data_IF_643658312077
#
_entry.id   IF_643658312077
#
_cell.length_a   1.000
_cell.length_b   1.000
_cell.length_c   1.000
_cell.angle_alpha   90.00
_cell.angle_beta   90.00
_cell.angle_gamma   90.00
#
_symmetry.space_group_name_H-M   'P 1'
#
loop_
_entity.id
_entity.type
_entity.pdbx_description
1 polymer ?
#
# COMPACT_ATOMS: atom_id res chain seq x y z
N UNK A 1 9.84 7.22 3.65
CA UNK A 1 9.43 6.48 4.72
C UNK A 1 10.11 4.98 4.80
N UNK A 2 10.75 4.60 6.21
CA UNK A 2 10.69 2.91 5.85
C UNK A 2 10.27 1.99 6.89
N UNK A 3 10.18 1.31 6.21
CA UNK A 3 9.42 -0.49 6.86
C UNK A 3 11.36 -1.47 7.09
N UNK A 4 11.05 -1.35 8.36
CA UNK A 4 12.27 -2.87 8.37
C UNK A 4 11.53 -4.24 8.12
N UNK A 5 11.40 -5.03 7.06
CA UNK A 5 11.31 -6.21 7.13
C UNK A 5 11.36 -7.42 8.26
N UNK A 6 12.47 -7.45 8.11
CA UNK A 6 13.10 -8.08 8.90
C UNK A 6 13.13 -8.25 10.64
N UNK A 7 12.23 -7.10 10.99
CA UNK A 7 11.74 -6.89 12.21
C UNK A 7 10.27 -7.17 12.03
N UNK A 8 9.93 -7.01 10.76
CA UNK A 8 8.84 -7.07 11.13
C UNK A 8 7.53 -8.57 11.98
N UNK A 9 6.31 -8.20 12.92
CA UNK A 9 6.09 -9.85 13.55
C UNK A 9 4.09 -9.86 13.01
N UNK A 10 4.42 -9.30 11.83
CA UNK A 10 2.98 -9.64 11.84
C UNK A 10 1.48 -9.12 12.58
N UNK A 11 1.99 -8.66 13.61
CA UNK A 11 0.81 -8.37 14.91
C UNK A 11 0.03 -7.54 14.41
N UNK A 12 -0.76 -6.95 13.55
CA UNK A 12 -1.73 -5.81 12.87
C UNK A 12 -1.70 -4.61 14.08
N UNK A 13 -1.27 -4.52 14.57
CA UNK A 13 -1.41 -3.59 15.84
C UNK A 13 -1.00 -1.78 14.79
N UNK A 14 -0.29 -1.75 13.97
CA UNK A 14 -0.54 -0.63 13.00
C UNK A 14 -1.89 -0.56 12.38
N UNK A 15 -2.51 -1.43 11.52
CA UNK A 15 -3.30 -1.51 10.92
C UNK A 15 -5.13 -1.22 11.92
N UNK A 16 -5.00 -1.81 13.10
CA UNK A 16 -6.01 -1.41 13.90
C UNK A 16 -6.24 0.22 14.10
N UNK A 17 -4.46 0.48 14.92
CA UNK A 17 -4.20 1.81 15.23
C UNK A 17 -5.18 3.42 13.92
N UNK A 18 -4.45 2.26 12.63
CA UNK A 18 -5.51 3.60 11.47
C UNK A 18 -6.80 3.54 11.16
N UNK A 19 -7.34 1.86 11.56
CA UNK A 19 -8.35 1.76 11.57
C UNK A 19 -9.32 2.78 12.55
N UNK A 20 -9.22 2.63 13.54
CA UNK A 20 -10.24 3.17 14.89
C UNK A 20 -9.61 4.70 14.97
N UNK A 21 -8.77 5.29 14.57
CA UNK A 21 -8.73 7.10 14.14
C UNK A 21 -9.22 6.94 12.81
N UNK A 22 -9.45 6.38 12.14
CA UNK A 22 -9.88 7.14 10.60
C UNK A 22 -10.92 6.58 9.50
N UNK A 23 -11.18 5.27 9.89
CA UNK A 23 -12.12 4.75 8.96
C UNK A 23 -13.08 3.55 9.91
N UNK A 24 -13.27 3.73 10.94
CA UNK A 24 -14.52 3.24 12.09
C UNK A 24 -15.89 3.55 11.54
N UNK A 25 -15.98 4.48 10.57
CA UNK A 25 -17.34 5.11 10.23
C UNK A 25 -17.73 4.33 8.86
N UNK A 26 -19.51 4.34 8.85
CA UNK A 26 -20.14 3.77 7.60
C UNK A 26 -19.34 4.07 6.41
N UNK A 27 -19.69 3.01 5.18
CA UNK A 27 -18.80 3.52 4.23
C UNK A 27 -17.22 3.16 4.39
N UNK A 28 -16.69 3.09 5.37
CA UNK A 28 -15.19 3.00 5.58
C UNK A 28 -14.75 1.86 6.15
N UNK A 29 -15.60 1.10 6.83
CA UNK A 29 -15.58 -0.09 7.71
C UNK A 29 -14.69 -1.20 6.90
N UNK A 30 -14.52 -1.53 5.78
CA UNK A 30 -13.88 -2.20 4.94
C UNK A 30 -12.91 -2.02 4.46
N UNK A 31 -12.65 -0.57 4.35
CA UNK A 31 -10.98 0.10 4.38
C UNK A 31 -10.16 -0.25 5.36
N UNK A 32 -9.02 -0.55 5.05
CA UNK A 32 -7.73 -0.89 5.51
C UNK A 32 -6.92 0.42 5.16
N UNK A 33 -6.65 1.69 5.18
CA UNK A 33 -5.57 2.28 4.70
C UNK A 33 -4.26 2.04 5.23
N UNK A 34 -3.93 1.27 6.39
CA UNK A 34 -2.91 0.80 6.66
C UNK A 34 -3.75 -0.92 6.82
N UNK A 35 -2.39 -1.74 5.94
CA UNK A 35 -2.91 -3.31 6.38
C UNK A 35 -1.10 -4.33 6.41
N UNK A 36 -1.89 -5.33 6.69
CA UNK A 36 -0.73 -6.28 6.91
C UNK A 36 -0.84 -7.15 5.89
N UNK A 37 -0.22 -8.20 5.10
CA UNK A 37 -0.24 -9.27 4.56
C UNK A 37 0.55 -10.29 4.41
N UNK A 38 0.64 -11.36 4.64
CA UNK A 38 1.06 -12.50 4.64
C UNK A 38 2.06 -12.99 3.37
N UNK A 39 3.52 -13.11 3.35
CA UNK A 39 3.67 -13.17 1.57
C UNK A 39 4.99 -14.29 1.47
N UNK A 40 4.37 -15.25 0.80
CA UNK A 40 3.68 -15.27 -0.40
C UNK A 40 2.07 -15.47 -0.06
N UNK A 41 1.48 -14.57 -0.86
CA UNK A 41 -0.06 -14.78 -0.83
C UNK A 41 -0.75 -13.33 -1.75
N UNK A 42 -1.78 -13.39 -2.08
CA UNK A 42 -2.64 -12.47 -3.21
C UNK A 42 -3.03 -11.21 -2.31
N UNK A 43 -2.87 -10.79 -1.21
CA UNK A 43 -2.82 -9.52 -0.18
C UNK A 43 -4.05 -8.70 -0.69
N UNK A 44 -4.26 -7.64 0.03
CA UNK A 44 -6.07 -6.72 -0.02
C UNK A 44 -5.36 -5.40 -0.82
N UNK A 45 -6.89 -5.27 -1.85
CA UNK A 45 -7.33 -6.09 -2.37
C UNK A 45 -6.83 -7.63 -3.32
N UNK A 46 -7.55 -8.73 -3.64
CA UNK A 46 -6.94 -9.95 -3.92
C UNK A 46 -6.18 -10.14 -5.21
N UNK A 47 -5.35 -9.93 -5.32
CA UNK A 47 -4.13 -9.76 -6.68
C UNK A 47 -3.99 -8.56 -6.49
N UNK A 48 -3.48 -7.34 -6.13
CA UNK A 48 -3.72 -6.40 -6.15
C UNK A 48 -2.49 -5.88 -6.67
N UNK A 49 -1.32 -6.69 -7.09
CA UNK A 49 -0.08 -6.58 -7.61
C UNK A 49 -0.49 -6.64 -8.97
N UNK A 50 -1.31 -7.86 -9.37
CA UNK A 50 -1.32 -8.15 -10.61
C UNK A 50 -2.29 -6.56 -11.72
N UNK A 51 -1.26 -5.68 -12.25
CA UNK A 51 -1.52 -4.95 -13.34
C UNK A 51 -1.95 -5.14 -14.39
N UNK A 52 -1.80 -6.51 -14.82
CA UNK A 52 -2.78 -6.83 -16.37
C UNK A 52 -4.63 -6.86 -15.82
N UNK A 53 -5.06 -7.39 -14.71
CA UNK A 53 -6.04 -7.32 -14.20
C UNK A 53 -6.43 -5.50 -14.10
N UNK A 54 -5.95 -4.87 -12.86
CA UNK A 54 -6.22 -3.97 -12.39
C UNK A 54 -5.92 -2.56 -13.24
N UNK A 55 -4.83 -2.63 -13.85
CA UNK A 55 -3.86 -1.62 -14.89
C UNK A 55 -3.44 -0.38 -14.21
N UNK A 56 -3.20 -0.85 -13.05
CA UNK A 56 -2.43 0.77 -12.29
C UNK A 56 -1.61 0.78 -12.66
N UNK A 57 -0.41 1.85 -12.08
CA UNK A 57 0.88 2.67 -12.73
C UNK A 57 1.07 2.98 -13.62
N UNK A 58 2.13 3.46 -14.70
CA UNK A 58 2.53 3.70 -15.61
C UNK A 58 2.75 2.91 -16.87
N UNK A 59 2.88 3.38 -17.93
CA UNK A 59 3.57 2.64 -18.96
C UNK A 59 4.79 3.56 -19.92
N UNK A 60 5.49 3.49 -20.17
CA UNK A 60 6.28 4.05 -21.26
C UNK A 60 5.91 3.86 -22.56
N UNK A 61 5.28 4.51 -23.24
CA UNK A 61 4.96 4.05 -24.72
C UNK A 61 5.41 5.82 -25.59
N UNK A 62 6.00 5.18 -26.46
CA UNK A 62 6.67 6.18 -27.27
C UNK A 62 7.93 7.04 -26.45
N UNK A 63 8.59 7.27 -25.58
CA UNK A 63 9.18 8.25 -24.56
C UNK A 63 8.00 9.20 -23.98
N UNK A 64 7.01 8.57 -23.81
CA UNK A 64 6.12 9.66 -23.09
C UNK A 64 5.40 8.31 -21.71
N UNK A 65 5.27 8.88 -20.61
CA UNK A 65 4.09 8.37 -19.69
C UNK A 65 3.10 8.27 -20.06
N UNK A 66 2.02 7.22 -19.86
CA UNK A 66 0.54 7.40 -19.93
C UNK A 66 0.41 5.92 -18.92
N UNK A 67 -1.24 6.41 -17.78
CA UNK A 67 -1.77 5.92 -17.46
C UNK A 67 -2.20 4.41 -18.05
N UNK A 68 -2.13 3.25 -17.07
CA UNK A 68 -2.32 1.88 -17.67
C UNK A 68 -3.62 1.48 -18.06
N UNK A 69 -4.40 2.10 -16.74
CA UNK A 69 -5.75 2.11 -16.46
C UNK A 69 -6.43 3.20 -17.47
N UNK A 70 -6.21 4.50 -17.74
CA UNK A 70 -6.90 5.29 -18.44
C UNK A 70 -5.92 6.14 -19.25
N UNK A 71 -6.86 6.82 -20.10
CA UNK A 71 -6.35 7.81 -21.03
C UNK A 71 -7.11 9.11 -21.67
N UNK A 72 -7.10 9.94 -22.18
CA UNK A 72 -7.63 11.17 -22.68
C UNK A 72 -9.45 10.33 -23.40
N UNK A 73 -8.85 9.25 -24.62
CA UNK A 73 -9.93 9.11 -25.40
C UNK A 73 -10.66 7.86 -24.01
N UNK A 74 -10.39 7.22 -23.60
CA UNK A 74 -10.72 5.44 -22.70
C UNK A 74 -11.07 6.12 -21.24
N UNK A 75 -10.89 7.63 -20.55
CA UNK A 75 -11.74 7.80 -19.85
C UNK A 75 -13.17 8.81 -20.56
N UNK A 76 -13.57 8.67 -21.49
CA UNK A 76 -14.78 9.30 -21.57
C UNK A 76 -15.41 7.87 -22.24
N UNK A 77 -14.97 6.62 -22.15
CA UNK A 77 -15.43 5.40 -22.34
C UNK A 77 -16.01 4.46 -21.11
N UNK A 78 -14.99 4.55 -20.47
CA UNK A 78 -14.91 4.21 -19.02
C UNK A 78 -15.59 5.10 -17.73
N UNK A 79 -15.96 6.02 -17.96
CA UNK A 79 -16.70 7.22 -17.58
C UNK A 79 -18.12 6.36 -16.59
N UNK A 80 -18.64 5.53 -17.19
CA UNK A 80 -19.57 5.09 -16.40
C UNK A 80 -19.95 3.80 -15.51
N UNK A 81 -18.68 2.74 -16.66
CA UNK A 81 -18.12 1.47 -15.89
C UNK A 81 -16.69 1.41 -16.33
N UNK A 82 -15.93 1.28 -15.17
CA UNK A 82 -14.25 1.10 -15.46
C UNK A 82 -14.01 -0.45 -15.21
N UNK A 83 -13.94 -1.27 -16.35
CA UNK A 83 -13.62 -2.53 -16.03
C UNK A 83 -12.51 -2.75 -15.03
N UNK A 84 -11.36 -1.75 -14.93
CA UNK A 84 -10.29 -2.26 -14.19
C UNK A 84 -10.60 -1.82 -12.33
N UNK A 85 -12.07 -1.42 -11.86
CA UNK A 85 -12.21 -1.09 -11.05
C UNK A 85 -12.01 -2.04 -9.76
N UNK A 86 -11.62 -2.36 -8.47
CA UNK A 86 -12.07 -3.44 -7.90
C UNK A 86 -12.99 -3.26 -7.34
N UNK A 87 -14.00 -4.68 -7.53
CA UNK A 87 -15.63 -4.82 -6.65
C UNK A 87 -15.28 -5.07 -5.14
N UNK A 88 -16.36 -4.89 -4.21
CA UNK A 88 -16.23 -5.59 -2.83
C UNK A 88 -15.68 -6.91 -2.60
N UNK A 89 -15.86 -7.31 -3.77
CA UNK A 89 -15.48 -9.02 -3.85
C UNK A 89 -14.37 -9.24 -3.37
N UNK A 90 -13.18 -8.35 -4.74
CA UNK A 90 -12.08 -8.38 -4.53
C UNK A 90 -11.50 -8.05 -3.14
N UNK A 91 -12.22 -7.00 -2.27
CA UNK A 91 -12.12 -7.03 -0.91
C UNK A 91 -12.86 -7.76 0.37
N UNK A 92 -13.43 -7.73 0.56
CA UNK A 92 -14.47 -8.51 1.24
C UNK A 92 -15.59 -7.70 1.76
N UNK A 93 -16.85 -8.62 1.90
CA UNK A 93 -17.91 -7.93 2.26
C UNK A 93 -17.71 -7.47 3.68
N UNK A 94 -17.77 -6.46 4.46
CA UNK A 94 -17.79 -5.70 5.72
C UNK A 94 -18.79 -6.60 6.80
N UNK A 95 -18.64 -6.98 7.65
CA UNK A 95 -20.07 -7.50 8.99
C UNK A 95 -19.17 -7.41 10.21
N UNK A 96 -20.80 -7.31 11.01
CA UNK A 96 -20.59 -7.21 12.22
C UNK A 96 -21.33 -8.63 12.92
N UNK A 97 -21.72 -8.33 13.91
CA UNK A 97 -22.46 -9.65 14.54
C UNK A 97 -23.72 -9.46 15.83
N UNK A 98 -24.58 -10.51 15.69
CA UNK A 98 -25.94 -10.23 16.15
C UNK A 98 -25.89 -10.50 17.61
N UNK A 99 -24.81 -9.43 18.51
CA UNK A 99 -24.34 -9.51 19.81
C UNK A 99 -25.69 -9.69 20.93
N UNK A 100 -26.79 -8.95 20.44
CA UNK A 100 -28.31 -8.39 20.88
C UNK A 100 -29.05 -10.24 21.11
N UNK A 101 -28.28 -11.04 20.45
CA UNK A 101 -29.47 -12.18 20.12
C UNK A 101 -28.97 -13.07 21.77
N UNK A 102 -27.47 -13.00 21.67
CA UNK A 102 -26.97 -13.65 23.02
C UNK A 102 -27.82 -13.20 24.29
N UNK A 103 -28.42 -12.01 24.79
CA UNK A 103 -29.20 -11.49 25.67
C UNK A 103 -30.71 -11.78 25.57
N UNK A 104 -31.52 -11.50 24.36
CA UNK A 104 -32.23 -11.74 23.98
C UNK A 104 -33.14 -12.37 23.41
N UNK A 105 -32.73 -13.91 23.13
CA UNK A 105 -32.72 -14.59 22.66
C UNK A 105 -34.21 -15.53 23.41
N UNK A 106 -35.50 -15.97 22.46
CA UNK A 106 -36.26 -16.75 23.24
C UNK A 106 -36.04 -17.72 24.00
N UNK A 107 -36.96 -18.55 24.85
CA UNK A 107 -36.50 -19.77 25.45
C UNK A 107 -36.81 -20.79 24.35
N UNK A 108 -35.49 -21.58 24.37
CA UNK A 108 -35.85 -22.72 23.34
C UNK A 108 -34.79 -23.68 23.79
N UNK A 109 -34.70 -24.72 22.78
CA UNK A 109 -33.76 -26.02 23.01
C UNK A 109 -32.30 -25.76 22.19
N UNK A 110 -31.88 -24.62 22.04
CA UNK A 110 -30.89 -24.41 21.09
C UNK A 110 -30.09 -23.54 22.30
N UNK A 111 -28.80 -23.60 22.31
CA UNK A 111 -28.25 -22.51 22.77
C UNK A 111 -28.14 -21.17 21.80
N UNK A 112 -28.37 -19.78 22.07
CA UNK A 112 -28.31 -18.71 21.28
C UNK A 112 -26.85 -18.53 20.62
N UNK A 113 -26.69 -17.64 19.60
CA UNK A 113 -25.67 -17.54 19.28
C UNK A 113 -24.97 -16.40 18.15
N UNK A 114 -24.31 -15.36 18.08
CA UNK A 114 -24.08 -14.40 17.47
C UNK A 114 -23.82 -14.35 16.14
N UNK A 115 -24.28 -14.56 15.23
CA UNK A 115 -24.57 -14.63 13.89
C UNK A 115 -23.93 -13.21 12.81
N UNK A 116 -23.26 -13.73 11.61
CA UNK A 116 -22.65 -12.61 11.16
C UNK A 116 -23.28 -12.01 10.54
N UNK A 117 -23.52 -10.75 10.50
CA UNK A 117 -24.60 -9.51 9.63
C UNK A 117 -23.99 -8.77 8.25
N UNK A 118 -24.31 -8.54 7.74
CA UNK A 118 -23.77 -7.92 6.13
C UNK A 118 -23.55 -6.30 7.02
N UNK A 119 -22.86 -5.34 7.03
CA UNK A 119 -23.04 -4.17 7.48
C UNK A 119 -23.29 -3.17 5.85
N UNK A 120 -23.33 -3.43 4.74
CA UNK A 120 -23.86 -3.29 3.77
C UNK A 120 -25.41 -3.27 3.37
N UNK A 121 -25.83 -4.86 3.43
CA UNK A 121 -27.11 -5.42 3.64
C UNK A 121 -27.73 -5.31 4.73
N UNK A 122 -27.45 -5.68 6.05
CA UNK A 122 -28.09 -6.12 7.19
C UNK A 122 -28.52 -7.32 6.78
N UNK A 123 -28.54 -8.19 5.81
CA UNK A 123 -28.67 -9.56 6.15
C UNK A 123 -27.78 -10.34 6.98
N UNK A 124 -28.00 -11.53 7.47
CA UNK A 124 -27.35 -12.63 7.49
C UNK A 124 -27.00 -12.93 6.47
N UNK A 125 -25.37 -13.40 6.50
CA UNK A 125 -24.14 -13.88 5.72
C UNK A 125 -23.47 -15.21 6.40
N UNK A 126 -22.69 -15.80 5.43
CA UNK A 126 -21.07 -16.73 5.75
C UNK A 126 -20.65 -15.44 5.27
N UNK A 127 -19.40 -15.83 6.34
CA UNK A 127 -17.98 -14.96 5.82
C UNK A 127 -17.17 -15.93 5.14
N UNK A 128 -16.85 -15.22 4.37
CA UNK A 128 -15.77 -16.04 3.08
C UNK A 128 -14.92 -15.67 2.58
N UNK A 129 -14.84 -14.70 3.22
CA UNK A 129 -13.28 -13.53 2.79
C UNK A 129 -13.14 -12.73 3.87
N UNK A 130 -12.23 -11.82 3.92
CA UNK A 130 -11.81 -10.94 4.93
C UNK A 130 -10.45 -10.34 4.43
N UNK A 131 -9.96 -9.08 5.07
CA UNK A 131 -8.85 -8.25 4.58
C UNK A 131 -7.17 -8.98 4.40
N UNK A 132 -7.95 -9.97 5.67
CA UNK A 132 -6.00 -11.18 6.19
C UNK A 132 -6.60 -12.41 6.33
N UNK A 133 -7.46 -13.07 4.94
CA UNK A 133 -7.79 -13.96 5.19
C UNK A 133 -6.89 -15.63 5.30
N UNK A 134 -5.52 -14.70 4.02
CA UNK A 134 -4.12 -15.88 3.48
C UNK A 134 -3.46 -15.48 5.12
N UNK A 135 -3.60 -14.63 6.03
CA UNK A 135 -2.76 -14.36 7.19
C UNK A 135 -2.24 -16.25 7.85
N UNK A 136 -0.80 -16.28 7.92
CA UNK A 136 0.24 -17.06 8.19
C UNK A 136 0.03 -18.51 7.46
N UNK A 137 -0.16 -17.96 5.99
CA UNK A 137 -0.11 -18.87 4.45
C UNK A 137 -1.19 -20.03 4.96
N UNK A 138 -2.55 -19.42 5.56
CA UNK A 138 -3.74 -19.63 5.48
C UNK A 138 -4.33 -19.95 4.12
N UNK A 139 -5.13 -20.97 3.89
CA UNK A 139 -5.41 -21.73 2.74
C UNK A 139 -4.05 -21.22 1.28
N UNK A 140 -2.56 -21.44 1.58
CA UNK A 140 -1.54 -21.51 0.39
C UNK A 140 -2.20 -22.36 -0.51
N UNK A 141 -2.65 -22.60 -0.90
CA UNK A 141 -2.65 -23.44 -2.27
C UNK A 141 -4.10 -22.32 -3.35
N UNK A 142 -4.67 -21.85 -2.48
CA UNK A 142 -5.24 -20.96 -3.04
C UNK A 142 -4.62 -19.68 -3.36
N UNK A 143 -3.83 -19.04 -2.31
CA UNK A 143 -3.67 -17.79 -1.97
C UNK A 143 -1.87 -17.38 -2.64
N UNK A 144 -1.03 -18.47 -1.57
CA UNK A 144 0.29 -18.57 -1.82
C UNK A 144 0.84 -18.91 -3.63
N UNK A 145 0.06 -19.89 -3.90
CA UNK A 145 0.53 -20.46 -5.12
C UNK A 145 -0.04 -19.54 -6.17
N UNK A 146 -0.48 -18.44 -6.05
CA UNK A 146 -1.47 -17.48 -7.13
C UNK A 146 -0.72 -15.87 -6.43
N UNK A 147 0.41 -15.80 -5.56
CA UNK A 147 1.18 -14.41 -5.65
C UNK A 147 1.52 -14.15 -7.18
N UNK A 148 1.10 -13.16 -6.98
CA UNK A 148 1.64 -12.94 -8.64
C UNK A 148 3.35 -12.86 -8.52
N UNK A 149 3.87 -12.33 -7.59
CA UNK A 149 5.30 -12.26 -7.24
C UNK A 149 6.55 -13.83 -7.89
N UNK A 150 5.56 -15.08 -7.66
CA UNK A 150 5.68 -15.82 -8.17
C UNK A 150 6.11 -16.15 -9.76
N UNK A 151 5.52 -15.02 -10.60
CA UNK A 151 5.11 -15.60 -11.94
C UNK A 151 6.54 -15.36 -12.81
N UNK A 152 7.87 -15.12 -12.61
CA UNK A 152 9.14 -15.53 -12.91
C UNK A 152 9.62 -16.87 -12.40
N UNK A 153 9.37 -17.65 -12.03
CA UNK A 153 9.99 -18.93 -11.18
C UNK A 153 9.30 -20.03 -12.06
N UNK A 154 10.19 -20.57 -11.93
CA UNK A 154 10.07 -22.46 -12.69
C UNK A 154 9.32 -22.75 -11.61
N UNK A 155 8.70 -23.52 -13.08
CA UNK A 155 7.83 -24.84 -11.82
C UNK A 155 8.75 -25.84 -11.07
N UNK A 156 9.88 -25.87 -10.80
CA UNK A 156 11.08 -26.41 -9.99
C UNK A 156 10.98 -25.62 -9.01
N UNK A 157 11.19 -24.28 -8.75
CA UNK A 157 11.35 -23.43 -8.27
C UNK A 157 10.14 -23.25 -7.22
N UNK A 158 9.18 -22.97 -7.65
CA UNK A 158 7.58 -22.97 -6.89
C UNK A 158 7.37 -24.37 -6.20
N UNK A 159 7.81 -25.34 -6.70
CA UNK A 159 7.30 -27.08 -5.85
C UNK A 159 8.51 -26.75 -4.86
N UNK A 160 9.63 -25.93 -4.56
CA UNK A 160 10.82 -26.72 -3.58
C UNK A 160 10.05 -25.16 -3.20
N UNK A 161 9.66 -24.29 -2.92
CA UNK A 161 9.18 -23.23 -2.27
C UNK A 161 7.50 -23.99 -1.34
N UNK A 162 7.00 -24.63 -2.02
CA UNK A 162 5.56 -25.28 -1.61
C UNK A 162 5.89 -26.44 -0.88
N UNK A 163 7.06 -26.78 -0.63
CA UNK A 163 8.05 -28.06 0.17
C UNK A 163 7.25 -27.77 1.64
N UNK A 164 6.63 -28.10 2.18
CA UNK A 164 6.09 -28.42 3.81
C UNK A 164 7.84 -27.95 4.84
N UNK A 165 9.00 -28.48 4.72
CA UNK A 165 10.23 -28.55 5.09
C UNK A 165 10.80 -26.90 4.92
N UNK A 166 10.39 -26.38 3.89
CA UNK A 166 10.94 -25.38 3.31
C UNK A 166 10.17 -24.03 3.16
N UNK A 167 8.63 -23.93 3.46
CA UNK A 167 8.11 -23.03 3.86
C UNK A 167 8.70 -21.81 4.52
N UNK A 168 8.63 -20.69 3.95
CA UNK A 168 8.75 -19.31 4.30
C UNK A 168 8.45 -18.42 4.12
N UNK A 169 7.61 -17.48 5.03
CA UNK A 169 6.48 -16.70 4.81
C UNK A 169 7.27 -15.23 5.29
N UNK A 170 7.14 -13.91 5.03
CA UNK A 170 7.01 -12.78 5.67
C UNK A 170 6.19 -11.64 5.79
N UNK A 171 5.79 -11.13 6.39
CA UNK A 171 4.81 -10.23 6.69
C UNK A 171 4.83 -8.74 5.95
N UNK A 172 4.14 -8.63 4.82
CA UNK A 172 4.09 -7.00 3.90
C UNK A 172 3.17 -6.04 4.85
N UNK A 173 3.25 -5.47 5.82
CA UNK A 173 2.52 -4.38 6.18
C UNK A 173 2.76 -3.30 5.08
N UNK A 174 1.56 -2.54 4.31
CA UNK A 174 1.38 -1.08 2.91
C UNK A 174 1.12 -0.11 4.02
N UNK A 175 1.15 0.58 3.14
CA UNK A 175 0.40 2.35 3.69
C UNK A 175 -0.12 3.06 2.21
N UNK A 176 -0.63 3.84 1.91
CA UNK A 176 -0.37 5.32 0.60
C UNK A 176 1.46 4.95 0.31
N UNK A 177 1.75 5.22 -0.67
CA UNK A 177 3.59 5.62 -0.69
C UNK A 177 3.63 6.96 -0.92
N UNK A 178 2.52 7.65 -0.96
CA UNK A 178 2.21 9.35 -1.45
C UNK A 178 3.71 9.66 -2.23
N UNK A 179 3.75 9.03 -3.13
CA UNK A 179 4.53 8.84 -4.81
C UNK A 179 4.98 10.45 -4.78
N UNK A 180 5.88 10.39 -5.92
CA UNK A 180 6.59 11.58 -6.44
C UNK A 180 5.85 11.44 -7.47
N UNK A 181 5.04 10.29 -8.60
CA UNK A 181 4.66 10.49 -9.65
C UNK A 181 3.17 9.96 -9.21
N UNK A 182 2.91 10.60 -8.74
CA UNK A 182 1.38 10.13 -8.05
C UNK A 182 0.36 9.58 -9.25
N UNK A 183 -0.08 7.96 -9.95
CA UNK A 183 -0.92 8.30 -11.05
C UNK A 183 -2.21 8.25 -10.53
N UNK A 184 -2.79 8.29 -9.18
CA UNK A 184 -3.66 8.65 -8.38
C UNK A 184 -3.94 10.15 -9.06
N UNK A 185 -3.57 11.31 -8.81
CA UNK A 185 -3.74 12.26 -9.18
C UNK A 185 -3.43 12.58 -10.46
N UNK A 186 -2.64 11.86 -11.69
CA UNK A 186 -2.89 12.09 -12.77
C UNK A 186 -4.09 11.40 -13.51
N UNK A 187 -4.65 10.52 -12.78
CA UNK A 187 -6.23 10.17 -13.45
C UNK A 187 -7.34 10.49 -12.75
N UNK A 188 -7.05 11.66 -11.91
CA UNK A 188 -8.32 11.96 -11.20
C UNK A 188 -9.17 13.06 -12.20
N UNK A 189 -10.20 13.05 -13.15
CA UNK A 189 -11.42 14.09 -14.52
C UNK A 189 -11.33 15.20 -13.45
N UNK A 190 -11.76 15.54 -12.08
CA UNK A 190 -11.75 16.46 -11.19
C UNK A 190 -10.81 17.20 -10.74
N UNK A 191 -9.58 16.87 -10.58
CA UNK A 191 -8.67 17.11 -10.04
C UNK A 191 -8.31 17.75 -8.57
N UNK A 192 -9.31 17.04 -8.26
CA UNK A 192 -9.76 16.43 -6.41
C UNK A 192 -8.25 15.48 -5.93
N UNK A 193 -7.56 14.97 -6.49
CA UNK A 193 -6.44 14.94 -5.93
C UNK A 193 -5.36 15.63 -5.90
N UNK A 194 -4.25 15.90 -5.23
CA UNK A 194 -3.41 16.66 -5.04
C UNK A 194 -2.13 16.47 -3.99
N UNK A 195 -0.79 16.48 -4.26
CA UNK A 195 0.00 16.32 -3.28
C UNK A 195 0.50 17.75 -2.51
N UNK A 196 0.86 17.89 -1.13
CA UNK A 196 0.99 18.95 -1.06
C UNK A 196 2.54 19.62 -0.98
N UNK A 197 2.66 20.61 -1.21
CA UNK A 197 4.10 21.04 -1.85
C UNK A 197 5.04 21.27 -0.34
N UNK A 198 4.60 21.56 0.55
CA UNK A 198 5.10 21.84 2.17
C UNK A 198 6.15 20.57 2.63
N UNK A 199 5.14 19.11 2.34
CA UNK A 199 5.10 18.18 2.89
C UNK A 199 5.81 16.33 1.74
N UNK A 200 4.81 16.82 0.83
CA UNK A 200 4.84 16.12 -0.43
C UNK A 200 3.40 14.51 0.13
N UNK A 201 2.11 15.05 0.89
CA UNK A 201 1.53 14.06 1.54
C UNK A 201 0.57 14.29 0.09
N UNK A 202 0.07 13.18 -0.49
CA UNK A 202 -0.71 13.15 -1.84
C UNK A 202 -2.37 13.16 -0.56
N UNK A 203 -3.21 13.98 -0.71
CA UNK A 203 -4.86 13.91 -0.33
C UNK A 203 -5.58 13.70 -1.43
N UNK A 204 -6.70 13.69 -1.09
CA UNK A 204 -8.14 13.72 -1.99
C UNK A 204 -9.13 14.73 -1.05
N UNK A 205 -8.98 15.61 -1.85
CA UNK A 205 -10.27 17.04 -1.42
C UNK A 205 -11.37 16.44 -1.93
N UNK A 206 -11.96 16.30 -0.19
CA UNK A 206 -13.20 15.77 0.19
C UNK A 206 -14.89 16.59 -0.32
N UNK A 207 -14.24 17.80 -0.76
CA UNK A 207 -15.18 18.85 -1.26
C UNK A 207 -15.27 19.17 -3.48
N UNK A 208 -14.01 18.68 -3.66
CA UNK A 208 -14.06 18.48 -4.73
C UNK A 208 -14.08 17.00 -5.49
N UNK A 209 -14.05 16.25 -4.52
CA UNK A 209 -14.29 14.72 -5.18
C UNK A 209 -15.59 14.67 -5.30
N UNK A 210 -15.61 14.18 -6.96
CA UNK A 210 -16.79 13.65 -7.77
C UNK A 210 -17.21 12.00 -7.72
N UNK A 211 -16.57 11.69 -7.25
CA UNK A 211 -16.52 9.91 -7.09
C UNK A 211 -16.44 9.21 -8.48
N UNK A 212 -15.78 10.22 -9.84
CA UNK A 212 -15.34 9.26 -10.72
C UNK A 212 -14.48 8.06 -10.48
N UNK A 213 -13.85 7.80 -9.27
CA UNK A 213 -13.95 6.34 -9.17
C UNK A 213 -12.46 5.90 -9.67
N UNK A 214 -11.80 6.53 -10.87
CA UNK A 214 -10.51 6.36 -11.90
C UNK A 214 -9.40 6.42 -11.46
N UNK A 215 -9.35 7.15 -10.12
CA UNK A 215 -7.84 6.80 -9.34
C UNK A 215 -8.12 5.71 -8.24
N UNK A 216 -8.85 5.08 -7.96
CA UNK A 216 -8.77 3.70 -7.64
C UNK A 216 -7.79 2.33 -8.61
N UNK A 217 -8.56 2.24 -9.71
CA UNK A 217 -7.97 1.65 -11.04
C UNK A 217 -6.61 2.00 -11.01
N UNK A 218 -5.83 3.08 -11.27
CA UNK A 218 -5.04 3.36 -11.58
C UNK A 218 -3.93 3.99 -10.29
N UNK A 219 -4.26 3.72 -8.96
CA UNK A 219 -3.31 3.58 -8.09
C UNK A 219 -2.85 1.91 -8.16
N UNK A 220 -1.34 1.98 -8.75
CA UNK A 220 -1.15 0.22 -8.72
C UNK A 220 -1.28 -0.55 -7.27
N UNK A 221 -1.04 0.13 -6.12
CA UNK A 221 -1.24 -0.48 -4.67
C UNK A 221 -2.17 -0.76 -4.20
N UNK A 222 -3.19 -0.28 -4.93
CA UNK A 222 -5.06 -0.16 -4.69
C UNK A 222 -5.09 0.47 -3.43
N UNK A 223 -4.25 1.56 -2.73
CA UNK A 223 -4.68 2.56 -1.73
C UNK A 223 -5.34 3.34 -1.60
N UNK A 224 -6.26 3.77 -2.61
CA UNK A 224 -7.58 4.16 -2.89
C UNK A 224 -8.57 3.81 -2.91
N UNK A 225 -9.99 4.28 -1.91
CA UNK A 225 -10.67 3.12 -1.38
C UNK A 225 -12.18 4.32 -1.50
N UNK A 226 -13.01 3.46 -1.94
CA UNK A 226 -14.51 3.90 -2.73
C UNK A 226 -15.25 4.28 -0.76
N UNK A 227 -15.56 5.31 -0.48
CA UNK A 227 -16.51 5.07 0.25
C UNK A 227 -18.05 5.29 -0.24
N UNK A 228 -18.35 3.90 -0.21
CA UNK A 228 -19.66 3.58 -0.43
C UNK A 228 -21.63 4.57 0.05
N UNK A 229 -21.44 4.44 1.97
CA UNK A 229 -22.11 5.60 2.45
C UNK A 229 -21.81 7.56 1.35
N UNK A 230 -20.82 7.56 1.32
CA UNK A 230 -20.64 9.31 0.98
C UNK A 230 -20.59 9.17 -0.30
N UNK A 231 -19.83 8.53 -1.46
CA UNK A 231 -20.20 8.51 -2.61
C UNK A 231 -18.55 9.25 -2.79
N UNK A 232 -17.94 9.22 -2.07
CA UNK A 232 -16.30 10.05 -2.49
C UNK A 232 -15.39 8.61 -2.42
N UNK A 233 -14.09 9.29 -2.79
CA UNK A 233 -12.94 8.33 -2.48
C UNK A 233 -12.02 8.79 -1.47
N UNK A 234 -11.64 7.86 -0.51
CA UNK A 234 -10.56 8.23 0.61
C UNK A 234 -9.46 7.64 0.75
N UNK A 235 -8.13 7.89 1.05
CA UNK A 235 -7.21 7.04 1.48
C UNK A 235 -6.31 7.45 2.44
N UNK A 236 -5.20 6.63 3.12
CA UNK A 236 -4.01 7.59 4.09
C UNK A 236 -3.92 8.86 3.92
N UNK A 237 -4.08 9.54 4.75
CA UNK A 237 -3.49 11.21 4.63
C UNK A 237 -2.25 11.19 5.54
N UNK A 238 -1.69 10.09 5.63
CA UNK A 238 -0.41 10.12 6.58
C UNK A 238 -0.50 10.51 7.71
N UNK A 239 -1.65 10.92 8.13
CA UNK A 239 -1.96 11.35 9.82
C UNK A 239 -1.13 12.81 9.51
N UNK A 240 -1.43 13.48 8.40
CA UNK A 240 -0.75 14.92 8.38
C UNK A 240 -1.50 15.85 9.25
N UNK A 241 -2.48 15.56 10.24
CA UNK A 241 -2.54 16.26 11.58
C UNK A 241 -2.09 16.15 12.42
N UNK A 242 -1.02 15.15 12.78
CA UNK A 242 -0.36 14.51 13.70
C UNK A 242 1.21 15.13 13.29
N UNK A 243 1.66 14.88 12.13
CA UNK A 243 2.87 15.49 11.44
C UNK A 243 2.95 17.06 11.52
N UNK A 244 2.04 18.20 11.23
CA UNK A 244 1.85 19.38 11.00
C UNK A 244 2.24 20.14 12.62
N UNK A 245 1.79 18.67 13.90
CA UNK A 245 2.59 18.83 15.30
C UNK A 245 3.09 18.46 15.40
N UNK A 246 4.12 17.86 14.58
CA UNK A 246 5.80 17.56 15.22
C UNK A 246 5.50 15.69 15.57
N UNK A 247 4.18 15.30 15.45
CA UNK A 247 3.82 13.80 15.98
C UNK A 247 4.02 12.67 14.93
N UNK A 248 4.38 11.75 15.02
CA UNK A 248 4.42 10.41 14.80
C UNK A 248 3.39 9.78 13.71
N UNK A 249 2.86 9.60 12.77
CA UNK A 249 1.54 9.12 12.43
C UNK A 249 1.26 7.56 13.12
N UNK A 250 -0.34 7.29 13.07
CA UNK A 250 -0.40 6.46 14.74
C UNK A 250 -0.34 5.28 13.97
N UNK A 251 0.04 4.51 12.75
CA UNK A 251 0.83 3.35 12.28
C UNK A 251 2.19 3.05 12.84
N UNK A 252 3.01 4.34 13.08
CA UNK A 252 4.11 4.38 12.89
C UNK A 252 4.53 4.27 14.51
N UNK A 253 3.60 5.34 15.58
CA UNK A 253 3.44 5.34 16.79
C UNK A 253 3.18 4.46 17.92
N UNK A 254 2.46 3.43 16.93
CA UNK A 254 2.06 2.11 17.67
C UNK A 254 2.65 0.85 17.28
N UNK A 255 3.74 1.16 16.36
CA UNK A 255 4.28 0.02 16.06
C UNK A 255 5.11 -0.71 16.85
N UNK A 256 4.51 -2.25 17.04
CA UNK A 256 4.71 -2.82 18.33
C UNK A 256 6.35 -3.05 17.72
N UNK A 257 6.71 -3.94 16.24
CA UNK A 257 7.72 -4.29 15.86
C UNK A 257 8.77 -3.23 15.69
N UNK A 258 8.73 -1.91 15.74
CA UNK A 258 9.93 -0.93 15.81
C UNK A 258 10.42 -1.28 14.19
N UNK A 259 9.59 -1.38 13.84
CA UNK A 259 9.92 -1.28 11.97
C UNK A 259 9.85 -0.03 11.23
N UNK A 260 9.08 0.99 11.97
CA UNK A 260 8.77 2.23 10.92
C UNK A 260 9.65 2.85 11.14
N UNK A 261 10.26 3.90 10.44
CA UNK A 261 11.43 5.10 10.64
C UNK A 261 10.76 5.80 9.80
N UNK A 262 10.48 7.04 9.94
CA UNK A 262 9.82 8.40 9.63
C UNK A 262 11.37 9.26 9.44
N UNK A 263 11.13 10.11 8.26
CA UNK A 263 12.18 11.29 7.74
C UNK A 263 12.16 12.01 6.86
N UNK A 264 12.33 13.11 6.76
CA UNK A 264 12.56 13.72 5.37
C UNK A 264 13.32 13.34 4.08
N UNK A 265 13.22 13.43 3.22
CA UNK A 265 13.54 13.37 1.93
C UNK A 265 13.74 15.06 1.16
N UNK A 266 14.94 15.42 0.95
CA UNK A 266 14.92 16.47 -0.03
C UNK A 266 14.77 16.00 -1.91
N UNK A 267 14.05 16.41 -2.32
CA UNK A 267 14.21 15.64 -3.91
C UNK A 267 14.04 16.42 -4.57
N UNK A 268 14.23 16.58 -6.02
CA UNK A 268 14.54 17.23 -7.22
C UNK A 268 13.13 17.21 -7.93
N UNK A 269 12.07 17.66 -8.33
CA UNK A 269 10.68 17.58 -8.70
C UNK A 269 10.94 17.50 -10.60
N UNK A 270 12.20 18.23 -10.73
CA UNK A 270 12.23 18.73 -12.28
C UNK A 270 12.23 17.26 -12.58
N UNK A 271 12.87 16.34 -12.17
CA UNK A 271 13.55 14.97 -12.62
C UNK A 271 12.25 14.02 -12.54
N UNK A 272 10.85 13.83 -12.45
CA UNK A 272 10.49 13.31 -11.96
C UNK A 272 9.90 12.29 -13.16
N UNK A 273 9.80 13.20 -14.26
CA UNK A 273 9.45 12.93 -15.58
C UNK A 273 10.23 11.88 -15.97
N UNK A 274 11.53 12.57 -16.36
CA UNK A 274 13.17 11.60 -16.38
C UNK A 274 13.31 10.75 -15.75
N UNK A 275 12.84 10.53 -14.31
CA UNK A 275 13.39 9.25 -13.91
C UNK A 275 12.07 8.31 -13.90
N UNK A 276 10.82 8.86 -13.93
CA UNK A 276 9.73 7.88 -14.28
C UNK A 276 9.64 7.35 -15.80
N UNK A 277 10.41 7.34 -16.70
CA UNK A 277 10.62 7.05 -18.25
C UNK A 277 12.18 6.18 -17.89
N UNK A 278 13.22 6.16 -17.21
CA UNK A 278 14.26 5.51 -17.00
C UNK A 278 13.88 3.95 -17.64
N UNK A 279 14.67 2.88 -18.04
CA UNK A 279 14.84 1.68 -18.56
C UNK A 279 14.66 1.00 -16.91
N UNK A 280 13.90 -0.12 -16.88
CA UNK A 280 13.06 -0.34 -15.75
C UNK A 280 14.22 -1.48 -14.76
N UNK A 281 15.36 -1.64 -15.05
CA UNK A 281 16.46 -2.22 -14.71
C UNK A 281 16.76 -0.61 -13.58
N UNK A 282 17.14 -0.09 -14.26
CA UNK A 282 17.90 1.61 -14.02
C UNK A 282 16.94 2.27 -13.12
N UNK A 283 15.63 2.05 -12.96
CA UNK A 283 14.76 2.67 -12.06
C UNK A 283 15.06 2.72 -10.52
N UNK A 284 15.52 1.62 -9.90
CA UNK A 284 15.81 1.82 -8.08
C UNK A 284 16.99 3.36 -7.96
N UNK A 285 18.15 3.24 -9.31
CA UNK A 285 19.18 3.89 -8.27
C UNK A 285 19.09 5.59 -9.80
N UNK A 286 18.20 5.43 -10.43
CA UNK A 286 17.66 7.01 -10.99
C UNK A 286 16.44 7.09 -9.93
N UNK A 287 15.56 7.02 -9.32
CA UNK A 287 14.54 7.36 -8.23
C UNK A 287 15.98 7.59 -6.56
N UNK A 288 16.43 6.86 -6.63
CA UNK A 288 17.90 6.96 -5.47
C UNK A 288 18.60 8.43 -5.73
N UNK A 289 18.73 8.75 -7.44
CA UNK A 289 19.40 9.82 -7.65
C UNK A 289 18.87 10.97 -7.91
N UNK A 290 17.34 10.95 -7.85
CA UNK A 290 16.28 12.48 -6.97
C UNK A 290 16.55 12.91 -5.60
N UNK A 291 16.91 11.97 -4.76
CA UNK A 291 16.85 12.32 -3.58
C UNK A 291 18.11 13.06 -3.36
N UNK A 292 18.12 14.33 -2.84
CA UNK A 292 19.46 15.57 -2.51
C UNK A 292 20.36 14.82 -1.61
N UNK A 293 21.11 15.38 -1.45
CA UNK A 293 21.87 15.35 -0.24
C UNK A 293 21.90 16.56 0.54
N UNK A 294 21.12 16.43 2.01
CA UNK A 294 20.98 17.33 2.62
C UNK A 294 22.17 18.20 3.70
N UNK A 295 23.60 17.51 3.22
CA UNK A 295 24.73 18.42 3.20
C UNK A 295 25.21 19.58 2.75
N UNK A 296 24.84 19.08 1.45
CA UNK A 296 25.64 19.73 0.26
C UNK A 296 24.93 20.99 -0.13
N UNK A 297 25.84 21.89 0.36
CA UNK A 297 25.92 23.54 -0.01
C UNK A 297 25.15 24.12 -0.97
N UNK A 298 24.85 23.51 -1.97
CA UNK A 298 23.91 23.80 -3.38
C UNK A 298 22.73 23.44 -3.58
N UNK A 299 22.50 22.00 -2.71
CA UNK A 299 21.12 21.57 -2.74
C UNK A 299 20.46 22.51 -1.26
N UNK A 300 21.44 23.04 -0.31
CA UNK A 300 21.04 23.89 1.19
C UNK A 300 20.57 25.08 0.42
N UNK A 301 20.97 25.49 -0.41
CA UNK A 301 21.07 27.08 -1.31
C UNK A 301 19.48 26.81 -1.63
N UNK A 302 19.59 25.61 -3.00
CA UNK A 302 18.56 25.94 -3.36
C UNK A 302 16.94 24.94 -2.59
N UNK A 303 17.33 24.61 -1.86
CA UNK A 303 16.03 24.26 -0.73
C UNK A 303 15.47 25.69 -0.10
N UNK A 304 16.59 26.42 0.36
CA UNK A 304 15.92 27.61 0.91
C UNK A 304 15.30 28.76 0.00
N UNK A 305 16.14 29.04 -1.19
CA UNK A 305 15.20 29.57 -2.53
C UNK A 305 13.77 29.25 -2.50
N UNK A 306 13.84 27.41 -2.67
CA UNK A 306 12.29 26.95 -3.12
C UNK A 306 11.56 27.12 -1.40
N UNK A 307 12.03 27.84 -0.69
CA UNK A 307 11.26 28.10 0.80
C UNK A 307 10.91 26.85 1.65
N UNK A 308 11.67 26.21 1.77
CA UNK A 308 12.53 24.86 2.65
C UNK A 308 12.36 25.76 3.70
N UNK A 309 11.62 25.77 4.79
CA UNK A 309 11.76 25.71 6.56
C UNK A 309 13.26 25.60 6.79
N UNK A 310 14.23 26.15 7.42
CA UNK A 310 15.23 25.45 8.07
C UNK A 310 15.03 24.06 9.24
N UNK A 311 13.98 24.35 9.88
CA UNK A 311 13.50 23.23 10.39
C UNK A 311 13.57 21.77 9.61
N UNK A 312 12.94 21.87 8.29
CA UNK A 312 13.27 20.60 7.18
C UNK A 312 14.26 19.99 6.58
N UNK A 313 14.78 21.21 6.52
CA UNK A 313 16.56 21.10 6.34
C UNK A 313 17.14 20.49 7.59
N UNK A 314 17.31 20.73 8.62
CA UNK A 314 17.22 20.28 9.90
C UNK A 314 17.46 18.67 10.35
N UNK A 315 15.67 18.89 10.24
CA UNK A 315 14.85 17.13 9.96
C UNK A 315 15.95 16.01 8.70
N UNK A 316 15.99 16.97 7.47
CA UNK A 316 16.55 16.34 6.88
C UNK A 316 18.52 15.57 6.55
N UNK A 317 18.78 16.07 7.30
CA UNK A 317 19.88 15.77 8.12
C UNK A 317 20.36 15.13 8.83
N UNK A 318 19.13 14.73 9.60
CA UNK A 318 19.02 13.72 10.77
C UNK A 318 17.87 12.79 10.16
N UNK A 319 18.07 12.67 9.24
CA UNK A 319 16.77 11.62 8.26
C UNK A 319 17.28 10.07 8.34
N UNK A 320 16.60 9.21 9.55
CA UNK A 320 16.85 8.08 9.32
C UNK A 320 16.47 7.21 7.63
N UNK A 321 15.83 8.04 7.26
CA UNK A 321 15.00 7.44 6.02
C UNK A 321 15.96 7.69 5.15
N UNK A 322 16.65 8.84 5.19
CA UNK A 322 17.71 9.55 4.15
C UNK A 322 18.92 8.23 4.69
N UNK A 323 19.39 7.75 5.47
CA UNK A 323 20.57 6.66 5.72
C UNK A 323 20.48 5.38 5.16
N UNK A 324 19.10 4.71 5.35
CA UNK A 324 18.33 3.84 4.94
C UNK A 324 18.71 3.67 3.13
N UNK A 325 17.74 4.48 2.60
CA UNK A 325 17.52 4.88 1.20
C UNK A 325 19.00 5.12 0.19
N UNK A 326 19.57 6.10 0.94
CA UNK A 326 20.87 6.63 -0.25
C UNK A 326 22.27 6.60 0.65
N UNK A 327 22.40 6.78 2.15
CA UNK A 327 23.43 5.97 2.41
C UNK A 327 23.84 4.58 2.41
N UNK A 328 23.28 3.55 2.83
CA UNK A 328 23.62 2.33 3.13
C UNK A 328 22.97 1.50 2.02
N UNK A 329 22.12 2.09 1.20
CA UNK A 329 20.95 1.69 0.34
C UNK A 329 20.87 -0.08 0.45
N UNK A 330 20.04 -0.18 1.43
CA UNK A 330 19.13 -1.28 2.09
C UNK A 330 17.83 -1.35 2.04
N UNK A 331 17.67 0.07 1.89
CA UNK A 331 15.97 0.73 1.48
C UNK A 331 15.98 0.60 0.34
N UNK A 332 14.66 -0.13 -0.06
CA UNK A 332 13.99 -0.06 -1.41
C UNK A 332 12.85 -0.21 -1.73
N UNK A 333 12.32 0.57 -2.89
CA UNK A 333 10.92 0.97 -3.21
C UNK A 333 10.02 -0.43 -3.82
N UNK A 334 8.86 -0.84 -3.16
CA UNK A 334 7.88 -1.33 -3.68
C UNK A 334 7.65 -1.13 -5.02
N UNK A 335 7.99 -2.00 -5.75
CA UNK A 335 7.30 -2.23 -7.18
C UNK A 335 7.80 -1.10 -7.70
N UNK A 336 9.32 -0.66 -8.24
CA UNK A 336 9.35 0.33 -8.68
C UNK A 336 9.07 0.24 -10.45
N UNK A 337 9.34 -0.60 -10.87
CA UNK A 337 8.22 -1.20 -12.16
C UNK A 337 6.59 -0.20 -12.34
N UNK A 338 6.46 0.39 -11.34
CA UNK A 338 4.77 0.81 -11.61
C UNK A 338 5.14 1.98 -11.51
N UNK A 339 6.17 2.63 -11.52
CA UNK A 339 6.47 4.03 -12.56
C UNK A 339 6.88 5.32 -11.69
N UNK A 340 5.62 4.59 -10.36
CA UNK A 340 4.86 6.02 -9.22
C UNK A 340 6.27 6.93 -8.69
N UNK A 341 7.78 5.98 -8.67
CA UNK A 341 7.84 6.65 -7.53
C UNK A 341 7.85 7.03 -5.99
N UNK A 342 7.61 5.65 -5.55
CA UNK A 342 7.04 5.36 -4.37
C UNK A 342 7.83 5.68 -3.06
N UNK A 343 7.69 6.64 -1.86
CA UNK A 343 8.13 7.69 -0.83
C UNK A 343 8.17 6.79 0.34
N UNK A 344 7.51 5.48 0.02
CA UNK A 344 7.97 4.38 1.33
C UNK A 344 8.53 3.37 0.69
N UNK A 345 9.91 3.20 1.57
CA UNK A 345 10.84 1.98 1.18
C UNK A 345 10.97 0.78 2.25
N UNK A 346 11.52 -0.31 1.91
CA UNK A 346 11.80 -1.51 2.79
C UNK A 346 12.68 -1.69 2.83
N UNK A 347 13.13 -2.38 3.80
CA UNK A 347 14.27 -2.82 3.95
C UNK A 347 13.76 -4.44 3.90
N UNK A 348 14.33 -5.50 3.13
CA UNK A 348 13.98 -6.68 2.73
C UNK A 348 14.10 -7.47 3.90
N UNK A 349 13.58 -8.64 4.30
CA UNK A 349 13.20 -9.52 5.42
C UNK A 349 15.10 -10.67 5.30
N UNK A 350 15.55 -10.53 5.89
CA UNK A 350 16.64 -12.50 6.13
C UNK A 350 15.58 -13.04 6.29
N UNK A 351 15.96 -14.25 5.35
CA UNK A 351 15.05 -15.88 4.71
C UNK A 351 15.74 -16.50 6.09
N UNK A 352 15.30 -17.24 6.63
CA UNK A 352 16.09 -18.64 7.43
C UNK A 352 16.31 -19.59 6.39
N UNK A 353 17.80 -20.02 7.29
CA UNK A 353 18.87 -20.87 6.18
C UNK A 353 18.06 -22.65 5.86
N UNK A 354 18.01 -22.00 4.37
CA UNK A 354 17.35 -23.17 3.64
C UNK A 354 17.88 -24.45 3.69
N UNK A 355 17.36 -25.16 3.87
CA UNK A 355 17.70 -26.67 4.15
C UNK A 355 17.94 -28.04 2.13
N UNK A 356 18.81 -27.70 1.79
CA UNK A 356 19.31 -28.71 0.91
C UNK A 356 19.54 -29.50 0.93
N UNK A 357 18.86 -30.38 0.29
CA UNK A 357 18.98 -32.33 0.44
C UNK A 357 19.73 -32.36 -0.75
N UNK A 358 20.91 -33.02 -0.52
CA UNK A 358 21.23 -33.46 -1.88
C UNK A 358 21.84 -35.26 -1.36
N UNK A 359 20.86 -35.92 -1.77
CA UNK A 359 20.48 -37.66 -1.67
C UNK A 359 20.06 -37.44 -0.36
N UNK A 360 20.66 -38.36 0.42
CA UNK A 360 19.95 -38.73 1.91
C UNK A 360 21.09 -37.96 2.88
N UNK A 361 21.69 -36.59 2.83
CA UNK A 361 22.30 -35.51 3.22
C UNK A 361 21.00 -34.38 3.15
N UNK A 362 20.70 -33.88 4.18
CA UNK A 362 20.26 -32.55 4.89
C UNK A 362 21.56 -31.46 4.97
N UNK A 363 21.64 -30.83 4.09
CA UNK A 363 22.47 -29.55 4.38
C UNK A 363 21.61 -28.31 4.85
#
# INVERSE_FOLDING_TARGET
MVFHLDKCIGCHTCSIACKNIWTDRQGTEYMWWNNVETKPGTGYPTAWEDQSKYRGGWDVDKGKLKLRSTGKGRLIFNIFHNPSQPTLDDYYEPWTYDYKNLFNAPEGGDQPTARPISMITGDYINVEAGPNWDDDLGGSRIYAENDPNLDGLTEEQRQQLSAVERLVFFYFPRICNHCLNPCCVAACPSGALYKRGEDGIVLIDQNRCRAWRSCIAACPYKKVFYNWSTGKSEKCILCFPRLETGQAPACFHSCVGRIRYLGVLLYDADRIEEVGKAPQEELIEAHRSMILDPFDPEVLEAARRNGIHESVITAAQNSPVYKFVKVWKIALPPHIEFRTLPMLFYVPPMAPVMAGKNGNVVN
#
